data_IF_745458395733
#
_entry.id   IF_745458395733
#
_cell.length_a   1.000
_cell.length_b   1.000
_cell.length_c   1.000
_cell.angle_alpha   90.00
_cell.angle_beta   90.00
_cell.angle_gamma   90.00
#
_symmetry.space_group_name_H-M   'P 1'
#
loop_
_entity.id
_entity.type
_entity.pdbx_description
1 polymer ?
#
# COMPACT_ATOMS: atom_id res chain seq x y z
N UNK A 1 10.01 2.10 9.57
CA UNK A 1 9.31 2.10 8.44
C UNK A 1 10.33 1.99 7.42
N UNK A 2 9.70 1.03 6.70
CA UNK A 2 10.75 1.01 4.94
C UNK A 2 10.30 2.19 4.24
N UNK A 3 11.01 2.49 3.91
CA UNK A 3 10.73 3.80 2.91
C UNK A 3 11.32 4.04 1.26
N UNK A 4 10.93 2.81 0.23
CA UNK A 4 10.86 3.02 -1.10
C UNK A 4 12.08 3.94 -1.46
N UNK A 5 12.45 3.74 -2.76
CA UNK A 5 13.05 4.64 -3.36
C UNK A 5 11.74 5.90 -4.02
N UNK A 6 11.96 6.87 -3.91
CA UNK A 6 11.28 7.96 -4.06
C UNK A 6 9.79 8.53 -3.24
N UNK A 7 10.15 7.30 -2.20
CA UNK A 7 8.78 7.76 -1.61
C UNK A 7 9.47 8.52 -0.84
N UNK A 8 8.81 9.92 -0.09
CA UNK A 8 9.02 10.40 0.97
C UNK A 8 8.16 10.00 2.24
N UNK A 9 8.27 10.13 3.22
CA UNK A 9 7.58 9.80 4.18
C UNK A 9 7.50 10.73 5.44
N UNK A 10 6.84 11.55 6.09
CA UNK A 10 7.12 12.19 7.48
C UNK A 10 5.78 12.64 8.52
N UNK A 11 6.23 12.32 9.62
CA UNK A 11 5.37 12.14 10.85
C UNK A 11 5.22 13.66 10.65
N UNK A 12 3.73 13.52 10.68
CA UNK A 12 2.67 14.97 10.90
C UNK A 12 1.96 15.18 12.47
N UNK A 13 1.91 14.20 12.90
CA UNK A 13 1.56 14.53 14.55
C UNK A 13 0.04 13.37 14.08
N UNK A 14 -0.81 13.07 15.28
CA UNK A 14 -1.94 12.81 15.58
C UNK A 14 -2.11 11.27 15.22
N UNK A 15 -1.12 10.21 15.21
CA UNK A 15 -0.95 9.47 14.20
C UNK A 15 -1.02 9.55 13.03
N UNK A 16 -0.94 10.45 12.36
CA UNK A 16 -0.84 10.62 10.90
C UNK A 16 0.46 10.74 10.09
N UNK A 17 1.13 10.16 8.77
CA UNK A 17 2.12 10.50 8.27
C UNK A 17 2.06 10.31 7.07
N UNK A 18 2.28 11.77 6.51
CA UNK A 18 2.45 12.25 5.36
C UNK A 18 3.31 11.51 4.36
N UNK A 19 2.41 11.20 2.93
CA UNK A 19 3.36 10.61 1.97
C UNK A 19 3.69 10.48 0.79
N UNK A 20 4.68 11.21 0.26
CA UNK A 20 4.60 11.87 -0.95
C UNK A 20 5.45 10.29 -2.07
N UNK A 21 4.50 9.83 -2.75
CA UNK A 21 5.20 9.00 -4.29
C UNK A 21 5.57 10.19 -5.34
N UNK A 22 6.96 10.64 -5.58
CA UNK A 22 7.42 11.46 -6.52
C UNK A 22 7.12 11.24 -8.25
N UNK A 23 7.11 9.89 -8.13
CA UNK A 23 6.66 9.53 -9.32
C UNK A 23 5.28 9.97 -9.81
N UNK A 24 4.60 10.11 -8.68
CA UNK A 24 2.97 10.81 -9.56
C UNK A 24 3.18 12.05 -8.91
N UNK A 25 3.76 12.24 -8.25
CA UNK A 25 3.83 13.91 -7.22
C UNK A 25 2.25 13.84 -6.66
N UNK A 26 1.98 12.93 -6.12
CA UNK A 26 0.82 12.21 -5.30
C UNK A 26 0.99 12.43 -3.80
N UNK A 27 0.18 13.22 -2.73
CA UNK A 27 0.58 13.23 -1.73
C UNK A 27 -0.75 12.05 -1.26
N UNK A 28 -0.34 11.44 -0.02
CA UNK A 28 -1.38 10.35 0.61
C UNK A 28 -1.02 10.38 2.20
N UNK A 29 -2.17 10.87 2.84
CA UNK A 29 -2.51 10.66 4.21
C UNK A 29 -2.40 9.51 5.26
N UNK A 30 -1.69 8.99 5.73
CA UNK A 30 -1.83 7.62 6.24
C UNK A 30 -2.07 8.19 7.57
N UNK A 31 -3.22 7.08 8.08
CA UNK A 31 -3.09 6.75 9.97
C UNK A 31 -2.40 5.50 10.15
N UNK A 32 -2.01 5.50 11.38
CA UNK A 32 -1.30 4.31 11.82
C UNK A 32 -1.48 3.05 11.18
N UNK A 33 -2.48 2.82 11.21
CA UNK A 33 -3.40 1.13 10.35
C UNK A 33 -2.77 1.25 9.02
N UNK A 34 -3.14 2.43 8.30
CA UNK A 34 -2.89 2.71 6.92
C UNK A 34 -1.25 2.36 6.68
N UNK A 35 -0.39 2.83 7.89
CA UNK A 35 0.95 3.05 7.35
C UNK A 35 1.00 1.39 7.84
N UNK A 36 0.74 0.56 8.75
CA UNK A 36 0.88 -0.80 9.09
C UNK A 36 0.88 -1.65 7.84
N UNK A 37 -0.79 -1.58 6.90
CA UNK A 37 -1.36 -2.22 5.79
C UNK A 37 -0.31 -1.69 4.85
N UNK A 38 0.07 -0.53 4.63
CA UNK A 38 1.15 -0.16 2.91
C UNK A 38 2.60 -0.67 3.61
N UNK A 39 2.69 -0.88 4.87
CA UNK A 39 4.45 -1.85 5.14
C UNK A 39 4.26 -3.20 4.95
N UNK A 40 3.01 -3.76 5.17
CA UNK A 40 2.88 -5.20 5.21
C UNK A 40 2.92 -5.50 3.91
N UNK A 41 1.91 -4.99 2.88
CA UNK A 41 1.97 -4.91 1.25
C UNK A 41 3.33 -4.86 0.48
N UNK A 42 4.14 -3.71 1.01
CA UNK A 42 5.41 -4.03 0.55
C UNK A 42 6.58 -4.62 0.85
N UNK A 43 6.30 -5.60 1.99
CA UNK A 43 6.81 -7.03 2.69
C UNK A 43 6.29 -8.13 2.31
N UNK A 44 5.51 -8.14 1.09
CA UNK A 44 4.19 -9.32 1.21
C UNK A 44 3.82 -10.16 2.57
N UNK A 45 3.69 -9.20 3.74
CA UNK A 45 3.43 -10.04 5.13
C UNK A 45 2.05 -9.40 5.42
N UNK A 46 1.07 -9.16 4.36
CA UNK A 46 -0.55 -9.15 4.45
C UNK A 46 -0.94 -10.04 5.22
N UNK A 47 -1.02 -11.32 5.26
CA UNK A 47 -1.57 -12.25 5.69
C UNK A 47 -1.30 -12.30 7.48
N UNK A 48 0.06 -12.11 7.83
CA UNK A 48 0.46 -12.29 9.02
C UNK A 48 0.24 -11.24 9.86
N UNK A 49 -0.15 -9.54 8.90
CA UNK A 49 -0.13 -8.86 9.49
C UNK A 49 -2.42 -9.05 9.66
N UNK A 50 -2.94 -9.47 8.94
CA UNK A 50 -4.73 -9.98 9.02
C UNK A 50 -4.52 -11.04 10.31
N UNK A 51 -3.89 -11.95 10.38
CA UNK A 51 -3.93 -12.85 11.84
C UNK A 51 -3.52 -11.89 13.35
N UNK A 52 -2.68 -10.93 12.82
CA UNK A 52 -2.45 -9.90 13.98
C UNK A 52 -3.95 -9.27 14.28
N UNK A 53 -4.63 -8.97 13.87
CA UNK A 53 -5.74 -8.39 14.15
C UNK A 53 -6.66 -9.46 14.73
N UNK A 54 -7.37 -10.25 13.63
CA UNK A 54 -7.79 -11.31 14.31
C UNK A 54 -7.15 -11.37 15.89
N UNK A 55 -5.89 -11.59 16.57
CA UNK A 55 -5.59 -12.12 17.59
C UNK A 55 -5.96 -10.83 18.31
N UNK A 56 -5.93 -9.69 17.96
CA UNK A 56 -5.95 -8.37 18.19
C UNK A 56 -7.65 -8.26 18.88
N UNK A 57 -8.58 -9.68 18.35
CA UNK A 57 -10.48 -9.48 18.43
C UNK A 57 -10.72 -9.15 17.81
N UNK A 58 -10.79 -8.35 16.40
CA UNK A 58 -11.26 -7.97 15.59
C UNK A 58 -11.89 -9.29 14.52
N UNK A 59 -13.02 -8.93 13.92
CA UNK A 59 -13.48 -10.19 12.89
C UNK A 59 -12.60 -10.40 12.04
N UNK A 60 -12.91 -11.49 11.52
CA UNK A 60 -11.53 -12.01 10.46
C UNK A 60 -12.25 -11.26 9.04
N UNK A 61 -13.61 -11.71 8.58
CA UNK A 61 -14.07 -11.10 7.65
C UNK A 61 -14.10 -9.56 7.37
N UNK A 62 -14.28 -8.81 8.62
CA UNK A 62 -13.91 -7.49 8.38
C UNK A 62 -12.98 -6.87 8.31
N UNK A 63 -11.86 -7.51 8.67
CA UNK A 63 -10.50 -7.65 8.51
C UNK A 63 -9.98 -7.66 7.53
N UNK A 64 -10.14 -8.80 6.98
CA UNK A 64 -9.40 -9.12 5.24
C UNK A 64 -10.16 -7.93 4.43
N UNK A 65 -11.79 -7.72 4.62
CA UNK A 65 -12.31 -6.24 3.37
C UNK A 65 -11.50 -4.97 3.55
N UNK A 66 -11.37 -4.68 5.24
CA UNK A 66 -10.67 -3.45 5.33
C UNK A 66 -9.44 -3.45 4.74
N UNK A 67 -8.19 -4.67 4.89
CA UNK A 67 -6.94 -4.19 4.78
C UNK A 67 -7.13 -4.76 2.80
N UNK A 68 -7.68 -5.36 2.23
CA UNK A 68 -8.23 -5.30 0.86
C UNK A 68 -8.85 -4.07 0.02
N UNK A 69 -9.41 -3.10 1.06
CA UNK A 69 -10.15 -1.84 0.70
C UNK A 69 -8.82 -1.43 0.80
N UNK A 70 -8.02 -1.18 1.91
CA UNK A 70 -6.97 -0.16 1.87
C UNK A 70 -5.93 -0.56 0.83
N UNK A 71 -5.57 -1.69 0.44
CA UNK A 71 -4.23 -2.42 -0.68
C UNK A 71 -5.29 -1.58 -2.11
N UNK A 72 -6.10 -1.41 -2.20
CA UNK A 72 -6.69 -0.90 -3.44
C UNK A 72 -6.65 0.46 -3.03
N UNK A 73 -7.26 1.12 -1.77
CA UNK A 73 -7.07 2.72 -2.01
C UNK A 73 -5.48 3.29 -2.07
N UNK A 74 -4.44 2.44 -1.63
CA UNK A 74 -3.28 2.54 -1.82
C UNK A 74 -2.00 2.13 -3.34
N UNK A 75 -3.18 1.68 -4.00
CA UNK A 75 -3.17 1.17 -5.61
C UNK A 75 -3.62 1.80 -6.58
N UNK A 76 -4.80 2.71 -5.93
CA UNK A 76 -5.28 3.94 -6.91
C UNK A 76 -4.20 5.08 -6.96
N UNK A 77 -4.34 5.37 -5.32
CA UNK A 77 -3.41 6.50 -5.37
C UNK A 77 -1.79 6.54 -5.82
N UNK A 78 -1.46 5.06 -6.49
CA UNK A 78 -0.37 5.25 -7.29
C UNK A 78 0.66 4.91 -6.22
N UNK A 79 0.56 4.68 -5.05
CA UNK A 79 2.04 4.62 -4.07
C UNK A 79 2.56 3.34 -3.72
N UNK A 80 2.13 2.36 -3.95
CA UNK A 80 2.09 0.66 -3.51
C UNK A 80 3.22 0.98 -5.65
N UNK A 81 3.21 1.57 -6.41
CA UNK A 81 3.55 1.09 -7.86
C UNK A 81 4.55 2.23 -7.99
N UNK A 82 4.67 3.39 -7.31
CA UNK A 82 5.73 4.13 -6.75
C UNK A 82 6.98 3.58 -5.81
N UNK A 83 6.44 2.90 -5.08
CA UNK A 83 7.72 1.96 -4.32
C UNK A 83 8.05 0.43 -4.67
N UNK A 84 7.13 -0.05 -6.26
CA UNK A 84 7.97 -0.79 -6.42
C UNK A 84 9.07 -0.36 -7.90
N UNK A 85 10.83 -1.61 -7.75
CA UNK A 85 11.17 -0.98 -8.88
C UNK A 85 10.64 -1.04 -9.97
N UNK A 86 11.88 -0.08 -11.28
CA UNK A 86 10.81 0.40 -12.56
C UNK A 86 10.95 -1.05 -13.29
N UNK A 87 11.57 -1.80 -13.05
CA UNK A 87 11.11 -2.74 -13.81
C UNK A 87 10.17 -4.00 -13.66
N UNK A 88 9.75 -3.90 -12.40
CA UNK A 88 8.33 -4.56 -12.25
C UNK A 88 7.22 -3.93 -12.61
N UNK A 89 7.04 -2.60 -12.41
CA UNK A 89 5.91 -1.63 -12.90
C UNK A 89 5.69 -1.72 -14.67
N UNK A 90 6.71 -2.38 -14.98
CA UNK A 90 6.69 -2.24 -16.86
C UNK A 90 6.57 -3.49 -17.19
N UNK A 91 6.03 -4.60 -16.02
CA UNK A 91 5.63 -6.05 -16.16
C UNK A 91 4.09 -5.91 -16.79
N UNK A 92 3.26 -5.01 -15.42
CA UNK A 92 1.91 -5.00 -14.54
C UNK A 92 1.16 -4.56 -16.50
N UNK A 93 1.93 -3.49 -17.49
CA UNK A 93 1.34 -2.93 -18.72
C UNK A 93 0.98 -3.56 -19.69
N UNK A 94 1.89 -5.13 -19.80
CA UNK A 94 2.11 -5.06 -21.21
C UNK A 94 0.73 -6.49 -21.40
N UNK A 95 0.34 -6.76 -20.23
CA UNK A 95 -0.97 -7.54 -20.21
C UNK A 95 -2.27 -6.93 -20.64
N UNK A 96 -2.36 -5.45 -21.13
CA UNK A 96 -3.78 -5.05 -21.34
C UNK A 96 -3.94 -4.44 -22.92
N UNK A 97 -2.45 -5.49 -23.50
CA UNK A 97 -2.70 -4.51 -24.81
C UNK A 97 -2.95 -5.85 -25.94
N UNK A 98 -2.77 -6.91 -25.86
CA UNK A 98 -2.87 -7.98 -26.70
C UNK A 98 -4.39 -8.87 -26.46
N UNK A 99 -5.33 -8.18 -26.58
CA UNK A 99 -6.69 -9.24 -27.10
C UNK A 99 -7.71 -8.04 -27.45
N UNK A 100 -7.21 -8.00 -28.72
CA UNK A 100 -8.25 -7.44 -30.44
C UNK A 100 -7.25 -7.80 -31.16
N UNK A 101 -7.31 -9.16 -32.16
CA UNK A 101 -7.64 -9.43 -32.83
C UNK A 101 -8.19 -10.95 -33.45
#
# INVERSE_FOLDING_TARGET
MLTPPRIHAADIGHGTTAVLAVRTSTWVWLNETSVRIWQAALTNSLPELEEEFVAEGYDREQVREAVQRNVRDLTDSGLLESALPAWRARLGRRTRRGMVA
#
